data_IF_231773919676
#
_entry.id   IF_231773919676
#
_cell.length_a   1.000
_cell.length_b   1.000
_cell.length_c   1.000
_cell.angle_alpha   90.00
_cell.angle_beta   90.00
_cell.angle_gamma   90.00
#
_symmetry.space_group_name_H-M   'P 1'
#
loop_
_entity.id
_entity.type
_entity.pdbx_description
1 polymer ?
#
# COMPACT_ATOMS: atom_id res chain seq x y z
N UNK A 1 12.93 3.44 -5.96
CA UNK A 1 11.99 2.22 -6.32
C UNK A 1 12.25 1.71 -5.17
N UNK A 2 11.31 1.68 -4.11
CA UNK A 2 11.11 1.12 -2.58
C UNK A 2 11.10 -0.77 -2.55
N UNK A 3 10.27 -0.90 -3.80
CA UNK A 3 10.02 -2.31 -3.32
C UNK A 3 10.22 -3.09 -4.99
N UNK A 4 11.33 -3.77 -5.44
CA UNK A 4 10.79 -4.60 -6.31
C UNK A 4 10.95 -6.13 -6.72
N UNK A 5 10.06 -6.50 -7.00
CA UNK A 5 9.76 -8.42 -6.85
C UNK A 5 9.63 -8.24 -8.79
N UNK A 6 10.29 -9.78 -8.67
CA UNK A 6 10.15 -10.53 -9.65
C UNK A 6 9.30 -11.94 -9.23
N UNK A 7 8.35 -11.98 -10.18
CA UNK A 7 7.42 -13.33 -9.78
C UNK A 7 7.04 -14.48 -11.63
N UNK A 8 7.08 -15.28 -11.12
CA UNK A 8 6.72 -16.18 -12.20
C UNK A 8 4.85 -16.71 -12.11
N UNK A 9 4.27 -16.68 -13.25
CA UNK A 9 3.06 -16.96 -12.83
C UNK A 9 2.88 -17.84 -13.50
N UNK A 10 2.56 -19.45 -13.38
CA UNK A 10 1.95 -20.48 -13.56
C UNK A 10 0.73 -20.87 -14.22
N UNK A 11 0.27 -20.44 -15.02
CA UNK A 11 -1.36 -20.58 -15.59
C UNK A 11 -1.40 -21.63 -15.82
N UNK A 12 -2.69 -22.40 -15.60
CA UNK A 12 -3.06 -24.04 -15.56
C UNK A 12 -2.44 -24.44 -17.06
N UNK A 13 -2.04 -23.79 -18.55
CA UNK A 13 -2.35 -23.99 -19.70
C UNK A 13 -0.88 -23.98 -20.50
N UNK A 14 0.00 -24.26 -19.30
CA UNK A 14 1.27 -24.55 -19.56
C UNK A 14 2.67 -23.32 -20.26
N UNK A 15 1.97 -22.11 -19.77
CA UNK A 15 2.94 -21.13 -20.34
C UNK A 15 3.21 -20.27 -18.89
N UNK A 16 4.03 -20.28 -18.34
CA UNK A 16 4.74 -19.21 -17.31
C UNK A 16 4.62 -18.29 -17.36
N UNK A 17 4.32 -16.80 -17.54
CA UNK A 17 4.62 -15.43 -17.58
C UNK A 17 4.99 -14.72 -16.25
N UNK A 18 6.05 -14.18 -17.06
CA UNK A 18 6.51 -13.32 -15.59
C UNK A 18 6.07 -12.01 -15.13
N UNK A 19 5.93 -11.78 -14.63
CA UNK A 19 5.49 -10.35 -13.40
C UNK A 19 7.02 -9.80 -12.76
N UNK A 20 6.77 -8.61 -13.33
CA UNK A 20 7.70 -7.34 -12.36
C UNK A 20 6.81 -6.52 -11.72
N UNK A 21 7.19 -6.12 -10.02
CA UNK A 21 6.04 -5.40 -9.33
C UNK A 21 6.95 -4.68 -8.82
N UNK A 22 6.42 -3.30 -9.48
CA UNK A 22 7.41 -1.98 -8.59
C UNK A 22 6.40 -1.32 -7.81
N UNK A 23 6.96 -0.80 -6.73
CA UNK A 23 6.09 0.01 -5.49
C UNK A 23 7.06 1.19 -5.38
N UNK A 24 6.38 2.47 -5.54
CA UNK A 24 6.97 3.73 -5.52
C UNK A 24 6.40 4.14 -3.73
N UNK A 25 6.65 4.52 -3.03
CA UNK A 25 6.30 4.63 -1.14
C UNK A 25 6.13 5.55 -1.28
N UNK A 26 5.46 6.87 -1.15
CA UNK A 26 5.35 8.25 -1.01
C UNK A 26 4.90 8.59 0.42
N UNK A 27 5.64 8.72 1.71
CA UNK A 27 4.31 9.18 2.75
C UNK A 27 4.02 10.76 2.90
N UNK A 28 5.92 11.54 2.85
CA UNK A 28 5.60 12.79 3.40
C UNK A 28 6.25 13.55 2.36
N UNK A 29 6.27 12.98 1.02
CA UNK A 29 7.09 13.61 -0.16
C UNK A 29 6.48 13.69 -1.34
N UNK A 30 6.10 14.63 -2.69
CA UNK A 30 5.64 14.16 -3.76
C UNK A 30 7.03 13.46 -4.71
N UNK A 31 6.99 13.03 -5.79
CA UNK A 31 7.72 12.55 -6.60
C UNK A 31 8.73 13.60 -7.36
N UNK A 32 10.11 13.37 -7.10
CA UNK A 32 11.11 14.26 -7.49
C UNK A 32 11.48 13.41 -8.93
N UNK A 33 11.60 14.60 -9.93
CA UNK A 33 12.34 14.47 -11.41
C UNK A 33 12.33 12.93 -11.75
N UNK A 34 10.85 12.95 -12.28
CA UNK A 34 10.85 12.03 -13.28
C UNK A 34 11.05 10.12 -12.85
N UNK A 35 11.42 9.88 -11.60
CA UNK A 35 11.48 8.95 -10.75
C UNK A 35 11.48 8.03 -10.91
N UNK A 36 9.32 7.54 -10.93
CA UNK A 36 8.66 6.50 -11.56
C UNK A 36 9.39 6.36 -13.47
N UNK A 37 8.77 7.10 -14.18
CA UNK A 37 9.50 7.25 -15.49
C UNK A 37 10.86 6.24 -15.55
N UNK A 38 11.54 6.59 -14.89
CA UNK A 38 12.84 6.33 -14.65
C UNK A 38 12.95 4.45 -14.32
N UNK A 39 12.33 4.34 -13.52
CA UNK A 39 12.28 2.87 -12.81
C UNK A 39 11.40 1.96 -13.73
N UNK A 40 10.22 2.45 -14.43
CA UNK A 40 9.45 1.67 -15.64
C UNK A 40 10.30 1.29 -16.61
N UNK A 41 11.42 3.05 -17.00
CA UNK A 41 11.86 2.43 -18.33
C UNK A 41 13.15 0.91 -17.95
N UNK A 42 13.89 1.49 -16.60
CA UNK A 42 14.74 0.35 -15.93
C UNK A 42 13.83 -1.27 -16.52
N UNK A 43 12.97 -1.33 -15.52
CA UNK A 43 11.97 -2.77 -16.16
C UNK A 43 11.81 -2.73 -16.97
N UNK A 44 11.73 -2.31 -18.22
CA UNK A 44 11.03 -2.53 -19.48
C UNK A 44 13.09 -2.98 -20.22
N UNK A 45 13.92 -2.19 -19.67
CA UNK A 45 14.88 -3.11 -20.33
C UNK A 45 15.32 -4.30 -19.63
N UNK A 46 14.92 -4.79 -18.42
CA UNK A 46 15.52 -5.83 -18.10
C UNK A 46 14.96 -6.75 -18.73
N UNK A 47 14.03 -6.43 -19.34
CA UNK A 47 13.01 -7.54 -19.80
C UNK A 47 13.43 -7.83 -21.00
N UNK A 48 14.65 -7.60 -22.24
CA UNK A 48 14.77 -7.85 -23.70
C UNK A 48 15.19 -9.05 -23.72
N UNK A 49 15.02 -10.03 -22.57
CA UNK A 49 15.14 -11.58 -23.10
C UNK A 49 14.16 -12.63 -23.90
N UNK A 50 13.27 -11.75 -24.51
CA UNK A 50 12.39 -12.17 -25.31
C UNK A 50 11.26 -12.99 -24.92
N UNK A 51 11.13 -12.87 -23.46
CA UNK A 51 9.72 -13.41 -22.33
C UNK A 51 8.90 -12.57 -22.44
N UNK A 52 7.95 -12.39 -22.48
CA UNK A 52 6.79 -11.26 -22.48
C UNK A 52 6.42 -11.11 -21.25
N UNK A 53 6.99 -10.23 -20.43
CA UNK A 53 6.90 -9.74 -18.63
C UNK A 53 5.79 -8.74 -18.73
N UNK A 54 5.04 -9.04 -17.76
CA UNK A 54 4.43 -7.78 -17.38
C UNK A 54 4.57 -7.08 -16.25
N UNK A 55 3.99 -5.91 -16.54
CA UNK A 55 5.20 -4.96 -15.27
C UNK A 55 3.66 -4.27 -14.70
N UNK A 56 4.10 -4.48 -13.44
CA UNK A 56 2.85 -3.74 -12.42
C UNK A 56 3.33 -2.73 -11.83
N UNK A 57 2.93 -1.53 -11.86
CA UNK A 57 3.97 -0.54 -11.68
C UNK A 57 2.47 0.50 -10.36
N UNK A 58 3.09 0.30 -9.20
CA UNK A 58 1.89 1.28 -7.69
C UNK A 58 2.60 2.03 -7.64
N UNK A 59 1.77 3.15 -6.96
CA UNK A 59 2.65 4.33 -6.67
C UNK A 59 1.76 4.10 -4.86
N UNK A 60 2.24 4.45 -3.89
CA UNK A 60 1.76 4.21 -2.73
C UNK A 60 1.84 5.17 -1.48
N UNK A 61 0.52 6.04 -1.28
CA UNK A 61 0.37 7.16 -0.34
C UNK A 61 -0.74 7.20 0.16
N UNK A 62 -0.65 7.99 1.38
CA UNK A 62 -1.31 8.00 2.77
C UNK A 62 -2.64 8.53 1.56
N UNK A 63 -2.85 9.76 0.49
CA UNK A 63 -4.09 10.11 -0.08
C UNK A 63 -3.91 9.94 -1.34
N UNK A 64 -4.95 10.40 -2.11
CA UNK A 64 -4.97 10.74 -3.11
C UNK A 64 -4.50 11.88 -3.79
N UNK A 65 -4.25 12.62 -3.03
CA UNK A 65 -3.74 13.85 -3.43
C UNK A 65 -2.34 14.25 -4.12
N UNK A 66 -1.64 13.22 -3.53
CA UNK A 66 -0.27 13.02 -3.85
C UNK A 66 -0.17 12.50 -5.49
N UNK A 67 -0.62 12.78 -6.87
CA UNK A 67 -0.15 12.32 -7.76
C UNK A 67 1.19 11.72 -8.59
N UNK A 68 1.08 10.49 -8.84
CA UNK A 68 1.88 10.21 -10.17
C UNK A 68 2.25 10.51 -11.26
N UNK A 69 3.26 11.44 -11.80
CA UNK A 69 3.90 11.71 -13.19
C UNK A 69 3.46 10.94 -14.06
N UNK A 70 4.08 9.88 -13.78
CA UNK A 70 3.89 8.87 -14.80
C UNK A 70 2.73 7.86 -14.84
N UNK A 71 1.69 7.94 -16.31
CA UNK A 71 0.54 7.49 -16.17
C UNK A 71 0.58 5.67 -16.25
N UNK A 72 1.06 5.25 -15.99
CA UNK A 72 1.82 3.73 -15.75
C UNK A 72 1.56 2.72 -14.51
N UNK A 73 1.72 4.26 -13.51
CA UNK A 73 1.51 3.59 -12.47
C UNK A 73 0.02 3.65 -11.76
N UNK A 74 -0.34 2.51 -10.99
CA UNK A 74 -1.60 2.71 -10.82
C UNK A 74 -1.32 3.30 -9.34
N UNK A 75 -1.78 4.35 -9.16
CA UNK A 75 -2.08 4.51 -7.36
C UNK A 75 -3.14 3.99 -6.70
N UNK A 76 -2.63 4.18 -5.60
CA UNK A 76 -2.67 3.13 -4.26
C UNK A 76 -2.63 3.77 -2.93
N UNK A 77 -3.49 4.23 -2.24
CA UNK A 77 -3.34 4.77 -0.77
C UNK A 77 -2.98 3.05 -0.24
N UNK A 78 -2.69 4.24 1.13
CA UNK A 78 -2.39 3.14 2.48
C UNK A 78 -3.63 2.41 2.63
N UNK A 79 -5.01 2.57 2.88
CA UNK A 79 -6.01 2.43 2.76
C UNK A 79 -6.88 1.52 1.86
N UNK A 80 -6.62 1.61 0.96
CA UNK A 80 -6.83 0.39 -0.05
C UNK A 80 -6.03 -0.52 0.08
N UNK A 81 -5.31 -0.36 0.31
CA UNK A 81 -3.60 -1.71 0.40
C UNK A 81 -4.21 -2.55 1.92
N UNK A 82 -4.48 -1.83 2.62
CA UNK A 82 -4.89 -2.42 3.92
C UNK A 82 -6.56 -3.55 3.62
N UNK A 83 -7.38 -2.03 3.11
CA UNK A 83 -8.75 -2.92 2.81
C UNK A 83 -8.61 -3.91 1.72
N UNK A 84 -7.62 -3.80 1.12
CA UNK A 84 -7.99 -5.16 -0.21
C UNK A 84 -6.84 -6.05 -0.21
N UNK A 85 -5.90 -6.13 0.47
CA UNK A 85 -4.65 -6.71 0.32
C UNK A 85 -4.26 -7.01 2.01
N UNK A 86 -4.06 -6.44 2.60
CA UNK A 86 -3.53 -6.69 4.10
C UNK A 86 -4.35 -7.19 5.26
N UNK A 87 -5.72 -6.73 5.36
CA UNK A 87 -7.10 -7.10 5.93
C UNK A 87 -7.51 -8.78 5.61
N UNK A 88 -7.57 -8.71 4.72
CA UNK A 88 -7.51 -10.56 3.73
C UNK A 88 -6.14 -11.80 4.46
N UNK A 89 -5.95 -11.52 4.26
CA UNK A 89 -4.38 -11.94 4.67
C UNK A 89 -4.66 -12.60 6.26
N UNK A 90 -5.24 -11.39 7.13
CA UNK A 90 -5.32 -12.14 8.56
C UNK A 90 -6.12 -13.46 8.72
N UNK A 91 -6.96 -13.65 7.70
CA UNK A 91 -7.68 -14.99 7.68
C UNK A 91 -6.89 -16.24 6.64
N UNK A 92 -5.84 -15.83 6.50
CA UNK A 92 -5.03 -17.37 6.26
C UNK A 92 -4.02 -18.03 6.80
N UNK A 93 -4.14 -19.34 6.88
CA UNK A 93 -3.13 -19.69 7.98
C UNK A 93 -2.04 -18.81 7.38
N UNK A 94 -1.13 -19.05 8.47
CA UNK A 94 0.63 -18.49 8.67
C UNK A 94 1.45 -18.48 9.88
N UNK A 95 2.34 -18.64 9.99
CA UNK A 95 3.53 -18.49 10.64
C UNK A 95 3.34 -17.38 12.37
N UNK A 96 3.65 -18.11 13.33
CA UNK A 96 3.57 -16.82 14.36
C UNK A 96 4.34 -15.31 14.27
N UNK A 97 5.42 -15.77 13.53
CA UNK A 97 5.89 -14.28 13.07
C UNK A 97 5.26 -14.00 11.58
N UNK A 98 4.82 -13.96 10.89
CA UNK A 98 4.32 -13.58 10.34
C UNK A 98 2.82 -12.71 10.83
N UNK A 99 2.26 -13.50 11.90
CA UNK A 99 1.16 -12.74 12.11
C UNK A 99 1.55 -11.92 12.90
N UNK A 100 2.18 -11.44 13.60
CA UNK A 100 2.85 -10.20 14.69
C UNK A 100 3.19 -9.31 13.96
N UNK A 101 3.76 -9.91 12.75
CA UNK A 101 4.64 -9.05 11.54
C UNK A 101 3.41 -8.02 10.99
N UNK A 102 2.00 -8.77 10.62
CA UNK A 102 1.11 -8.33 9.89
C UNK A 102 0.32 -7.24 11.24
N UNK A 103 -0.21 -8.07 12.28
CA UNK A 103 -0.74 -7.20 13.21
C UNK A 103 -0.13 -6.03 13.44
N UNK A 104 1.52 -5.88 13.32
CA UNK A 104 2.08 -4.25 14.14
C UNK A 104 1.98 -3.98 12.91
N UNK A 105 1.85 -4.54 11.13
CA UNK A 105 1.81 -2.83 10.44
C UNK A 105 0.39 -2.53 9.99
N UNK A 106 -0.25 -3.59 10.12
CA UNK A 106 -1.62 -2.85 10.27
C UNK A 106 -2.27 -2.16 11.26
N UNK A 107 -1.52 -1.74 12.49
CA UNK A 107 -1.76 -0.95 13.85
C UNK A 107 -0.90 0.09 13.31
N UNK A 108 0.09 -0.05 12.40
CA UNK A 108 0.93 1.05 11.92
C UNK A 108 0.16 2.12 11.14
N UNK A 109 -0.13 1.24 10.18
CA UNK A 109 -0.86 1.85 9.18
C UNK A 109 -2.44 2.31 9.61
N UNK A 110 -2.92 2.37 10.52
CA UNK A 110 -4.10 3.05 10.80
C UNK A 110 -4.03 3.94 11.91
N UNK A 111 -2.78 4.85 11.59
CA UNK A 111 -2.01 5.95 12.24
C UNK A 111 -2.81 6.60 11.58
N UNK A 112 -3.06 8.46 12.08
CA UNK A 112 -3.79 9.38 11.08
C UNK A 112 -2.51 9.65 10.13
N UNK A 113 -1.47 9.39 10.47
CA UNK A 113 -0.55 10.42 9.27
C UNK A 113 -0.49 9.12 8.16
N UNK A 114 -1.08 8.03 8.17
CA UNK A 114 -1.48 6.92 6.82
C UNK A 114 -2.86 7.23 6.39
N UNK A 115 -3.45 7.48 7.28
CA UNK A 115 -5.04 7.64 6.57
C UNK A 115 -5.39 8.55 5.79
N UNK A 116 -4.46 9.77 5.55
CA UNK A 116 -4.98 10.69 4.76
C UNK A 116 -5.62 11.37 5.47
N UNK A 117 -6.27 13.06 5.05
CA UNK A 117 -7.11 13.84 5.36
C UNK A 117 -8.15 13.78 5.88
N UNK A 118 -9.06 12.47 5.68
CA UNK A 118 -10.33 12.51 4.83
C UNK A 118 -11.01 11.69 6.19
N UNK A 119 -10.06 12.01 7.58
CA UNK A 119 -10.52 11.59 8.80
C UNK A 119 -11.14 13.01 9.76
N UNK A 120 -12.11 13.38 9.12
CA UNK A 120 -12.33 14.68 9.38
C UNK A 120 -12.56 14.38 10.84
N UNK A 121 -11.92 14.79 12.21
CA UNK A 121 -12.36 14.80 13.36
C UNK A 121 -12.99 14.18 13.84
N UNK A 122 -13.84 13.43 14.18
CA UNK A 122 -14.89 12.67 14.99
C UNK A 122 -14.34 12.83 16.25
N UNK A 123 -14.85 14.25 16.49
CA UNK A 123 -13.87 14.39 18.37
C UNK A 123 -15.11 13.59 18.95
N UNK A 124 -14.91 12.45 19.41
CA UNK A 124 -15.48 11.34 20.76
C UNK A 124 -15.26 12.54 21.80
N UNK A 125 -16.36 12.99 21.87
CA UNK A 125 -17.04 13.71 23.21
C UNK A 125 -17.56 12.72 24.18
N UNK A 126 -16.29 12.12 24.49
CA UNK A 126 -16.72 11.35 26.16
C UNK A 126 -16.92 12.13 27.18
N UNK A 127 -18.62 12.31 27.16
CA UNK A 127 -18.75 13.34 27.77
C UNK A 127 -19.40 11.92 29.54
N UNK A 128 -18.07 12.50 30.21
CA UNK A 128 -18.19 12.07 31.70
C UNK A 128 -19.03 13.40 32.27
N UNK A 129 -20.13 12.78 32.30
CA UNK A 129 -20.98 13.98 32.90
C UNK A 129 -21.23 12.65 34.43
N UNK A 130 -20.75 13.84 35.27
CA UNK A 130 -20.61 12.84 36.65
C UNK A 130 -21.03 14.28 37.59
N UNK A 131 -22.49 13.70 37.46
CA UNK A 131 -23.50 14.85 38.34
C UNK A 131 -23.02 14.08 39.85
N UNK A 132 -22.73 15.18 40.96
CA UNK A 132 -22.39 14.73 42.08
C UNK A 132 -24.17 15.23 42.71
N UNK A 133 -24.63 14.81 42.44
CA UNK A 133 -25.67 15.23 43.51
C UNK A 133 -24.94 15.21 45.30
N UNK A 134 -25.22 16.20 45.80
CA UNK A 134 -25.49 16.84 47.06
C UNK A 134 -26.84 16.82 47.78
N UNK A 135 -26.31 15.70 48.96
CA UNK A 135 -28.16 15.91 49.63
C UNK A 135 -27.50 16.70 50.79
N UNK A 136 -28.35 17.83 51.33
CA UNK A 136 -28.04 17.82 52.46
C UNK A 136 -29.45 17.42 53.52
#
# INVERSE_FOLDING_TARGET
>A
MDIYIKAQLNLDNAKSKNLQIIIENKVDSTEHDKQTHEYHEWCTKETNDGETEHILAMYLTPSQSNQCSDKRYIHVTYQQLTDFVLAPLTDIPKTKNAEVLLDEYLRNLSRPAFLGESTTKKTYNNGHNTRRERTD
#
